data_IF_711956811134
#
_entry.id   IF_711956811134
#
_cell.length_a   1.000
_cell.length_b   1.000
_cell.length_c   1.000
_cell.angle_alpha   90.00
_cell.angle_beta   90.00
_cell.angle_gamma   90.00
#
_symmetry.space_group_name_H-M   'P 1'
#
loop_
_entity.id
_entity.type
_entity.pdbx_description
1 polymer ?
#
# COMPACT_ATOMS: atom_id res chain seq x y z
N UNK A 1 -1.28 26.09 -13.97
CA UNK A 1 -2.53 25.31 -13.35
C UNK A 1 -1.92 24.10 -12.68
N UNK A 2 -1.90 24.57 -11.08
CA UNK A 2 -1.71 22.81 -10.61
C UNK A 2 -2.69 21.64 -11.04
N UNK A 3 -1.61 20.96 -10.83
CA UNK A 3 -2.40 19.37 -11.07
C UNK A 3 -3.49 19.26 -10.15
N UNK A 4 -4.77 18.71 -10.21
CA UNK A 4 -5.47 18.72 -9.48
C UNK A 4 -5.07 17.42 -7.87
N UNK A 5 -4.25 16.85 -8.88
CA UNK A 5 -3.78 15.12 -7.95
C UNK A 5 -1.99 15.47 -8.17
N UNK A 6 -1.76 15.50 -7.11
CA UNK A 6 -0.14 15.48 -6.49
C UNK A 6 0.09 14.28 -5.83
N UNK A 7 1.70 13.91 -5.95
CA UNK A 7 2.44 13.08 -5.23
C UNK A 7 3.21 13.49 -4.30
N UNK A 8 3.45 13.61 -3.15
CA UNK A 8 4.92 13.97 -2.34
C UNK A 8 5.74 13.09 -1.79
N UNK A 9 6.65 12.85 -1.16
CA UNK A 9 7.29 11.81 0.16
C UNK A 9 6.56 12.69 1.10
N UNK A 10 6.05 11.45 2.58
CA UNK A 10 5.45 11.62 3.78
C UNK A 10 6.57 12.26 4.51
N UNK A 11 6.54 13.19 5.48
CA UNK A 11 7.42 13.98 6.54
C UNK A 11 6.89 13.41 7.70
N UNK A 12 7.91 13.60 8.38
CA UNK A 12 7.23 13.15 10.09
C UNK A 12 5.70 14.07 10.52
N UNK A 13 5.72 15.11 9.83
CA UNK A 13 4.50 16.48 10.02
C UNK A 13 3.11 15.10 9.83
N UNK A 14 3.27 14.32 8.81
CA UNK A 14 2.09 13.90 8.30
C UNK A 14 1.85 12.49 9.13
N UNK A 15 2.51 12.23 10.46
CA UNK A 15 2.29 11.01 11.41
C UNK A 15 0.38 10.99 11.36
N UNK A 16 -0.24 11.88 11.78
CA UNK A 16 -1.37 11.85 12.15
C UNK A 16 -2.52 11.17 11.41
N UNK A 17 -1.79 11.84 10.14
CA UNK A 17 -2.42 11.95 8.67
C UNK A 17 -2.40 10.19 8.10
N UNK A 18 -1.44 9.92 8.02
CA UNK A 18 -0.79 8.51 7.66
C UNK A 18 -1.42 7.45 8.58
N UNK A 19 -1.50 8.21 10.22
CA UNK A 19 -2.23 7.04 10.57
C UNK A 19 -3.96 6.58 10.53
N UNK A 20 -5.00 7.72 10.08
CA UNK A 20 -5.96 7.99 10.37
C UNK A 20 -6.51 7.05 8.89
N UNK A 21 -5.15 7.46 7.40
CA UNK A 21 -5.24 6.45 6.49
C UNK A 21 -5.15 5.25 6.23
N UNK A 22 -3.99 4.87 7.12
CA UNK A 22 -4.07 3.56 7.72
C UNK A 22 -5.38 2.80 8.47
N UNK A 23 -5.65 3.34 9.71
CA UNK A 23 -6.93 2.76 9.94
C UNK A 23 -8.01 2.57 8.97
N UNK A 24 -8.42 3.38 8.07
CA UNK A 24 -9.12 3.33 7.15
C UNK A 24 -9.21 2.09 6.28
N UNK A 25 -7.87 2.03 6.08
CA UNK A 25 -7.76 0.97 4.97
C UNK A 25 -7.74 -0.76 5.50
N UNK A 26 -7.65 -0.54 6.95
CA UNK A 26 -7.40 -2.04 8.03
C UNK A 26 -8.87 -2.00 8.11
N UNK A 27 -10.01 -0.90 7.94
CA UNK A 27 -11.32 -1.52 8.42
C UNK A 27 -11.65 -2.00 7.02
N UNK A 28 -11.20 -1.23 5.94
CA UNK A 28 -12.11 -2.06 4.38
C UNK A 28 -11.43 -3.37 4.62
N UNK A 29 -10.23 -3.80 4.73
CA UNK A 29 -9.78 -4.69 4.24
C UNK A 29 -10.34 -5.96 5.42
N UNK A 30 -10.55 -5.62 6.88
CA UNK A 30 -10.79 -6.90 7.77
C UNK A 30 -11.99 -7.34 7.51
N UNK A 31 -13.21 -6.58 6.64
CA UNK A 31 -14.26 -7.26 6.53
C UNK A 31 -14.63 -8.03 5.56
N UNK A 32 -13.19 -7.60 4.91
CA UNK A 32 -13.35 -8.66 3.52
C UNK A 32 -12.97 -10.44 3.83
N UNK A 33 -13.47 -10.93 3.19
CA UNK A 33 -12.73 -12.48 3.09
C UNK A 33 -11.62 -12.61 3.12
N UNK A 34 -11.29 -13.24 3.53
CA UNK A 34 -8.99 -13.36 4.20
C UNK A 34 -8.67 -12.26 4.75
N UNK A 35 -8.96 -11.15 4.89
CA UNK A 35 -8.67 -9.82 5.43
C UNK A 35 -8.08 -9.88 6.52
N UNK A 36 -8.94 -10.28 8.05
CA UNK A 36 -8.28 -10.45 9.00
C UNK A 36 -6.76 -11.62 9.01
N UNK A 37 -6.61 -12.31 8.26
CA UNK A 37 -5.17 -13.24 7.89
C UNK A 37 -4.37 -12.62 7.20
N UNK A 38 -4.73 -11.63 6.06
CA UNK A 38 -3.80 -10.87 5.11
C UNK A 38 -3.36 -9.71 6.40
N UNK A 39 -4.12 -9.20 7.73
CA UNK A 39 -3.65 -7.92 8.17
C UNK A 39 -2.33 -8.28 9.22
N UNK A 40 -2.93 -9.62 9.47
CA UNK A 40 -1.92 -10.08 10.74
C UNK A 40 -0.84 -10.72 10.20
N UNK A 41 -0.48 -11.22 8.86
CA UNK A 41 0.05 -11.83 8.20
C UNK A 41 1.00 -10.71 7.30
N UNK A 42 0.73 -10.58 6.32
CA UNK A 42 1.27 -9.75 4.80
C UNK A 42 1.61 -8.35 5.55
N UNK A 43 0.28 -7.78 5.85
CA UNK A 43 0.69 -6.23 6.20
C UNK A 43 0.68 -5.88 7.73
N UNK A 44 1.05 -6.72 8.59
CA UNK A 44 0.79 -6.44 10.14
C UNK A 44 2.26 -5.46 10.21
N UNK A 45 3.31 -6.03 9.60
CA UNK A 45 4.35 -4.81 10.07
C UNK A 45 4.31 -3.22 9.89
N UNK A 46 3.85 -2.90 8.63
CA UNK A 46 3.97 -1.74 7.94
C UNK A 46 2.45 -1.21 9.15
N UNK A 47 1.32 -1.78 9.10
CA UNK A 47 -0.02 -1.22 9.93
C UNK A 47 0.23 -0.91 11.22
N UNK A 48 0.94 -2.08 11.77
CA UNK A 48 1.38 -1.53 13.27
C UNK A 48 2.66 -0.68 13.29
N UNK A 49 3.53 -0.52 12.51
CA UNK A 49 4.24 0.75 12.41
C UNK A 49 3.46 2.24 12.45
N UNK A 50 3.15 2.17 11.42
CA UNK A 50 2.04 3.30 11.47
C UNK A 50 0.73 3.66 12.34
N UNK A 51 0.30 3.01 13.45
CA UNK A 51 -0.62 3.20 14.25
C UNK A 51 0.16 3.67 15.50
N UNK A 52 1.77 2.76 15.63
CA UNK A 52 2.36 3.67 16.60
C UNK A 52 2.90 4.91 17.06
N UNK A 53 2.87 5.29 17.76
CA UNK A 53 3.68 6.40 17.73
C UNK A 53 5.30 6.47 17.47
N UNK A 54 5.44 7.63 16.81
CA UNK A 54 7.17 7.65 15.94
C UNK A 54 7.08 6.55 14.78
N UNK A 55 5.96 5.45 14.88
CA UNK A 55 6.34 4.47 13.58
C UNK A 55 6.44 5.27 12.26
N UNK A 56 5.49 6.14 11.95
CA UNK A 56 6.33 6.99 10.43
C UNK A 56 7.82 7.07 10.27
N UNK A 57 8.21 7.89 11.80
CA UNK A 57 9.84 8.20 11.51
C UNK A 57 11.02 7.10 11.63
N UNK A 58 10.49 5.72 12.02
CA UNK A 58 10.99 4.74 11.44
C UNK A 58 10.81 3.99 10.27
N UNK A 59 9.62 4.30 9.67
CA UNK A 59 9.58 4.14 7.53
C UNK A 59 10.42 5.25 7.48
N UNK A 60 10.75 6.44 7.30
CA UNK A 60 11.16 7.24 7.04
C UNK A 60 12.83 7.27 6.97
N UNK A 61 13.30 6.68 8.23
CA UNK A 61 14.51 6.24 7.99
C UNK A 61 15.08 5.17 7.34
N UNK A 62 14.44 4.34 7.27
CA UNK A 62 14.54 2.92 6.59
C UNK A 62 15.23 3.35 4.33
N UNK A 63 16.07 3.12 4.19
CA UNK A 63 16.34 4.12 3.03
C UNK A 63 15.66 2.52 1.94
N UNK A 64 15.27 1.23 2.15
CA UNK A 64 14.89 0.76 1.73
C UNK A 64 13.16 0.36 1.83
N UNK A 65 13.08 1.74 2.43
CA UNK A 65 11.29 2.07 2.59
C UNK A 65 10.84 3.41 1.42
N UNK A 66 9.78 3.38 1.46
CA UNK A 66 9.26 5.06 0.82
C UNK A 66 8.13 4.88 0.88
N UNK A 67 7.59 5.87 2.18
CA UNK A 67 6.07 6.49 1.94
C UNK A 67 5.73 7.43 1.20
N UNK A 68 4.51 7.63 0.32
CA UNK A 68 4.41 8.50 -0.49
C UNK A 68 2.86 8.98 -0.03
N UNK A 69 2.62 10.07 -0.57
CA UNK A 69 1.01 10.33 -0.12
C UNK A 69 0.49 11.33 -1.46
N UNK A 70 -0.66 10.51 -1.18
CA UNK A 70 -1.43 11.52 -2.87
C UNK A 70 -2.23 12.72 -2.45
N UNK A 71 -2.20 13.84 -3.31
CA UNK A 71 -2.57 14.56 -2.76
C UNK A 71 -3.93 15.28 -3.67
N UNK A 72 -5.19 15.48 -3.38
CA UNK A 72 -6.33 15.77 -4.60
C UNK A 72 -7.23 17.53 -4.23
N UNK A 73 -6.98 18.51 -4.84
CA UNK A 73 -7.03 19.72 -4.19
C UNK A 73 -6.00 19.97 -3.39
N UNK A 74 -5.03 19.98 -3.12
CA UNK A 74 -4.33 19.96 -1.77
C UNK A 74 -4.67 19.40 -0.16
N UNK A 75 -5.54 18.17 -0.29
CA UNK A 75 -5.85 17.84 0.44
C UNK A 75 -5.63 16.31 0.68
N UNK A 76 -4.63 15.24 1.46
CA UNK A 76 -4.14 14.22 1.80
C UNK A 76 -5.30 13.18 1.46
N UNK A 77 -5.23 12.76 0.49
CA UNK A 77 -6.35 11.48 0.30
C UNK A 77 -5.74 10.05 -0.29
N UNK A 78 -4.50 9.93 -0.23
CA UNK A 78 -4.14 8.72 -0.55
C UNK A 78 -2.75 8.48 -0.08
N UNK A 79 -2.20 6.97 0.52
CA UNK A 79 -1.18 6.84 1.33
C UNK A 79 -0.58 5.25 0.40
N UNK A 80 0.80 5.32 0.08
CA UNK A 80 1.37 4.49 -0.44
C UNK A 80 2.34 4.44 0.02
N UNK A 81 2.65 2.70 0.64
CA UNK A 81 3.82 2.06 1.49
C UNK A 81 4.63 1.08 0.30
N UNK A 82 5.71 1.04 0.07
CA UNK A 82 6.60 0.23 -0.47
C UNK A 82 8.04 -0.18 0.21
N UNK A 83 8.42 -1.24 -0.07
CA UNK A 83 9.58 -1.30 0.38
C UNK A 83 10.85 -2.58 -0.61
N UNK A 84 12.09 -2.61 -0.53
CA UNK A 84 12.94 -3.00 -1.73
C UNK A 84 13.25 -4.45 -0.78
N UNK A 85 13.21 -5.55 -1.28
CA UNK A 85 12.82 -6.76 -0.84
C UNK A 85 14.34 -7.48 -1.62
N UNK A 86 15.47 -8.26 -1.06
CA UNK A 86 16.61 -8.92 -1.47
C UNK A 86 15.97 -10.55 -1.66
N UNK A 87 16.02 -10.57 -2.98
CA UNK A 87 15.35 -12.31 -3.38
C UNK A 87 16.62 -12.49 -4.32
N UNK A 88 17.20 -13.94 -4.17
CA UNK A 88 18.37 -14.37 -4.84
C UNK A 88 19.44 -12.94 -4.91
N UNK A 89 20.21 -12.64 -6.09
CA UNK A 89 20.85 -12.26 -6.52
C UNK A 89 20.46 -10.70 -7.35
N UNK A 90 18.89 -10.17 -6.85
CA UNK A 90 18.28 -9.56 -6.89
C UNK A 90 17.05 -8.57 -6.73
N UNK A 91 16.64 -7.75 -6.48
CA UNK A 91 15.68 -6.88 -5.60
C UNK A 91 14.41 -6.77 -6.38
N UNK A 92 13.54 -7.03 -5.28
CA UNK A 92 11.91 -7.31 -5.84
C UNK A 92 11.39 -5.86 -4.84
N UNK A 93 10.87 -4.66 -5.80
CA UNK A 93 9.72 -4.26 -4.84
C UNK A 93 8.64 -4.67 -4.45
N UNK A 94 7.87 -4.69 -3.16
CA UNK A 94 6.71 -5.06 -2.76
C UNK A 94 5.85 -3.97 -2.07
N UNK A 95 4.85 -3.58 -2.44
CA UNK A 95 4.08 -2.89 -2.07
C UNK A 95 3.53 -3.10 -0.85
N UNK A 96 3.75 -2.59 0.15
CA UNK A 96 2.93 -2.58 1.49
C UNK A 96 1.29 -2.39 1.68
N UNK A 97 1.07 -1.18 1.24
CA UNK A 97 0.07 -0.53 1.34
C UNK A 97 -0.38 0.85 0.03
N UNK A 98 -1.27 0.34 -0.59
CA UNK A 98 -1.81 1.63 -1.91
C UNK A 98 -3.69 1.98 -1.62
N UNK A 99 -3.29 3.11 -0.37
CA UNK A 99 -4.75 3.16 -0.47
C UNK A 99 -5.40 4.70 -0.95
N UNK A 100 -6.62 4.55 -1.32
CA UNK A 100 -7.38 5.80 -1.73
C UNK A 100 -8.91 6.04 -0.88
N UNK A 101 -9.29 7.08 -0.19
CA UNK A 101 -10.34 7.50 0.31
C UNK A 101 -11.33 7.52 -0.73
N UNK A 102 -12.06 6.29 -0.28
CA UNK A 102 -13.45 6.35 -1.51
C UNK A 102 -14.04 7.61 -2.20
N UNK A 103 -14.34 8.50 -1.73
CA UNK A 103 -14.34 9.86 -2.18
C UNK A 103 -13.14 10.75 -3.34
N UNK A 104 -11.98 10.13 -3.08
CA UNK A 104 -11.16 10.28 -4.10
C UNK A 104 -10.74 9.17 -5.17
N UNK A 105 -11.05 8.35 -5.31
CA UNK A 105 -11.62 7.52 -6.40
C UNK A 105 -11.50 7.58 -7.69
N UNK A 106 -11.29 6.84 -8.57
CA UNK A 106 -11.22 7.37 -10.32
C UNK A 106 -11.20 8.87 -10.34
N UNK A 107 -10.42 9.51 -9.71
CA UNK A 107 -9.79 10.95 -9.73
C UNK A 107 -8.68 10.64 -10.24
N UNK A 108 -8.08 9.99 -10.83
CA UNK A 108 -6.46 9.50 -10.90
C UNK A 108 -5.24 9.40 -9.83
N UNK A 109 -5.96 9.90 -8.61
CA UNK A 109 -4.34 9.94 -7.82
C UNK A 109 -3.97 8.78 -6.93
N UNK A 110 -4.71 7.49 -7.04
CA UNK A 110 -4.56 5.71 -6.37
C UNK A 110 -3.27 6.03 -7.99
N UNK A 111 -3.88 6.15 -9.15
CA UNK A 111 -2.46 5.70 -10.22
C UNK A 111 -1.25 6.77 -9.87
N UNK A 112 -1.59 7.87 -9.34
CA UNK A 112 -0.25 8.79 -9.13
C UNK A 112 0.51 8.68 -8.58
N UNK A 113 -0.04 7.71 -7.10
CA UNK A 113 1.05 7.15 -6.29
C UNK A 113 1.58 6.18 -6.64
N UNK A 114 1.06 5.28 -7.68
CA UNK A 114 1.27 3.84 -7.84
C UNK A 114 2.45 4.22 -8.83
N UNK A 115 2.05 5.09 -9.60
CA UNK A 115 3.64 4.99 -10.84
C UNK A 115 4.83 5.82 -10.08
N UNK A 116 4.42 6.85 -8.65
CA UNK A 116 5.66 7.19 -8.34
C UNK A 116 6.45 6.12 -7.19
N UNK A 117 6.01 5.20 -7.02
CA UNK A 117 6.34 4.17 -5.71
C UNK A 117 7.00 3.20 -7.22
N UNK A 118 6.23 2.78 -8.31
CA UNK A 118 7.11 1.98 -9.36
C UNK A 118 8.24 2.80 -9.64
N UNK A 119 8.04 4.02 -9.98
CA UNK A 119 9.41 4.71 -10.95
C UNK A 119 10.42 4.99 -9.14
N UNK A 120 10.00 4.85 -8.53
CA UNK A 120 11.39 4.77 -7.23
C UNK A 120 11.63 3.43 -7.20
N UNK A 121 11.16 2.28 -7.27
CA UNK A 121 11.84 1.27 -7.32
C UNK A 121 12.63 0.50 -8.74
N UNK A 122 11.86 1.27 -9.82
CA UNK A 122 12.81 1.18 -10.68
C UNK A 122 14.19 2.02 -10.86
N UNK A 123 14.18 3.07 -9.87
CA UNK A 123 15.33 3.97 -9.63
C UNK A 123 16.35 3.20 -8.44
N UNK A 124 15.80 2.52 -8.10
CA UNK A 124 16.49 1.51 -6.82
C UNK A 124 17.11 0.45 -7.46
N UNK A 125 16.53 -0.37 -8.47
CA UNK A 125 17.40 -1.27 -9.22
C UNK A 125 16.47 -2.69 -9.25
N UNK A 126 15.05 -2.53 -8.39
CA UNK A 126 14.50 -3.95 -8.20
C UNK A 126 13.88 -4.15 -9.53
N UNK A 127 14.20 -5.65 -10.09
CA UNK A 127 13.50 -6.48 -11.39
C UNK A 127 12.44 -6.55 -11.75
N UNK A 128 11.33 -6.33 -10.39
CA UNK A 128 9.98 -6.82 -10.43
C UNK A 128 9.32 -6.05 -8.98
N UNK A 129 8.28 -6.21 -9.07
CA UNK A 129 7.10 -5.38 -8.05
C UNK A 129 5.96 -5.89 -8.06
N UNK A 130 5.68 -6.34 -6.80
CA UNK A 130 4.97 -7.53 -6.19
C UNK A 130 3.85 -6.37 -5.23
N UNK A 131 2.66 -6.59 -5.53
CA UNK A 131 1.31 -6.48 -4.84
C UNK A 131 0.28 -7.43 -4.22
N UNK A 132 -0.23 -7.55 -3.44
CA UNK A 132 -0.90 -8.54 -2.81
C UNK A 132 -2.53 -7.75 -2.74
N UNK A 133 -3.65 -8.86 -3.34
CA UNK A 133 -4.92 -8.67 -3.46
C UNK A 133 -5.72 -9.73 -2.94
N UNK A 134 -6.71 -9.16 -2.09
CA UNK A 134 -7.99 -10.14 -2.10
C UNK A 134 -8.50 -10.87 -3.09
N UNK A 135 -9.08 -12.40 -3.04
CA UNK A 135 -9.39 -13.01 -3.92
C UNK A 135 -10.99 -12.30 -4.30
N UNK A 136 -11.41 -11.82 -3.30
CA UNK A 136 -12.86 -10.97 -3.51
C UNK A 136 -12.71 -9.76 -3.44
N UNK A 137 -11.46 -8.97 -3.53
CA UNK A 137 -11.40 -7.44 -3.67
C UNK A 137 -11.04 -7.17 -5.16
N UNK A 138 -12.08 -7.17 -6.24
CA UNK A 138 -12.09 -7.09 -7.62
C UNK A 138 -11.68 -5.79 -8.02
N UNK A 139 -11.66 -4.70 -7.03
CA UNK A 139 -11.57 -3.34 -7.62
C UNK A 139 -10.47 -3.64 -7.10
N UNK A 140 -9.53 -3.52 -6.26
CA UNK A 140 -7.91 -3.75 -5.73
C UNK A 140 -7.30 -4.50 -7.20
N UNK A 141 -7.76 -5.54 -7.47
CA UNK A 141 -7.43 -6.72 -8.35
C UNK A 141 -7.39 -5.61 -9.86
N UNK A 142 -8.70 -4.99 -10.63
CA UNK A 142 -8.68 -4.39 -11.22
C UNK A 142 -7.64 -3.27 -11.54
N UNK A 143 -7.57 -2.70 -10.69
CA UNK A 143 -6.81 -1.71 -10.19
C UNK A 143 -5.23 -2.16 -10.84
N UNK A 144 -4.70 -3.03 -9.75
CA UNK A 144 -3.68 -3.78 -10.31
C UNK A 144 -3.33 -4.31 -11.84
N UNK A 145 -4.22 -4.74 -12.27
CA UNK A 145 -3.97 -5.74 -13.69
C UNK A 145 -4.37 -4.00 -14.93
N UNK A 146 -4.96 -2.78 -14.76
CA UNK A 146 -4.80 -2.25 -15.50
C UNK A 146 -3.99 -1.36 -15.44
N UNK A 147 -2.95 -1.44 -14.55
CA UNK A 147 -1.84 -0.75 -14.13
C UNK A 147 -0.35 -1.37 -14.78
N UNK A 148 -0.40 -2.60 -15.79
CA UNK A 148 0.36 -3.75 -16.09
C UNK A 148 0.82 -4.88 -14.99
N UNK A 149 0.34 -5.22 -13.80
CA UNK A 149 0.23 -6.10 -13.21
C UNK A 149 -0.40 -7.36 -13.48
N UNK A 150 0.58 -8.38 -13.60
CA UNK A 150 -0.08 -9.82 -13.72
C UNK A 150 -0.48 -10.76 -12.41
N UNK A 151 -1.19 -11.10 -12.05
CA UNK A 151 -1.38 -12.61 -10.97
C UNK A 151 -0.31 -13.50 -11.41
N UNK A 152 0.57 -13.67 -10.08
CA UNK A 152 1.79 -14.92 -10.53
C UNK A 152 1.68 -16.36 -9.36
N UNK A 153 1.07 -15.87 -8.31
CA UNK A 153 0.50 -16.61 -7.21
C UNK A 153 -1.03 -16.43 -6.61
N UNK A 154 -1.59 -17.93 -6.23
CA UNK A 154 -2.78 -17.77 -5.42
C UNK A 154 -2.24 -18.75 -4.36
N UNK A 155 -2.74 -18.07 -2.88
CA UNK A 155 -2.61 -18.16 -1.75
C UNK A 155 -3.92 -19.46 -1.48
N UNK A 156 -3.97 -20.58 -1.19
CA UNK A 156 -5.02 -21.63 -0.73
C UNK A 156 -5.03 -21.28 0.75
N UNK A 157 -6.01 -21.13 1.66
CA UNK A 157 -6.12 -21.12 2.93
C UNK A 157 -7.50 -22.06 3.20
N UNK A 158 -7.30 -22.95 4.44
CA UNK A 158 -8.15 -23.50 4.92
C UNK A 158 -8.31 -23.28 6.63
N UNK A 159 -9.14 -23.35 7.46
CA UNK A 159 -9.15 -22.39 8.66
C UNK A 159 -9.16 -24.48 9.44
N UNK A 160 -8.45 -24.34 10.26
CA UNK A 160 -8.66 -25.73 10.88
C UNK A 160 -9.66 -25.72 12.35
N UNK A 161 -10.10 -24.09 12.69
CA UNK A 161 -11.28 -24.19 13.65
C UNK A 161 -12.51 -23.40 12.82
N UNK A 162 -13.69 -23.53 13.50
CA UNK A 162 -14.61 -23.16 13.19
C UNK A 162 -15.15 -21.93 13.34
N UNK A 163 -14.67 -20.91 13.78
CA UNK A 163 -13.89 -19.53 14.29
C UNK A 163 -13.55 -18.26 13.74
N UNK A 164 -13.01 -19.18 12.46
CA UNK A 164 -12.28 -18.22 11.79
C UNK A 164 -13.32 -18.25 10.15
N UNK A 165 -14.63 -17.78 9.83
CA UNK A 165 -14.86 -17.42 8.77
C UNK A 165 -14.52 -16.06 7.36
#
# INVERSE_FOLDING_TARGET
MTPAEAVRLATRNDADRCRELCQEAIEEVGVRRGGPMFLRRETGLVAKALLRPGGLDRLLADSRRRVLLGTYDGEIVALAVGRAEVVGESSLGVIDACYVEPVAREVGVGKAVLDALVGWFTVIGCRAVDATALPGDRETKSFFESNGFKARMITFHRSLKDTER
#
